data_IF_593245108307
#
_entry.id   IF_593245108307
#
_cell.length_a   1.000
_cell.length_b   1.000
_cell.length_c   1.000
_cell.angle_alpha   90.00
_cell.angle_beta   90.00
_cell.angle_gamma   90.00
#
_symmetry.space_group_name_H-M   'P 1'
#
loop_
_entity.id
_entity.type
_entity.pdbx_description
1 polymer ?
#
# COMPACT_ATOMS: atom_id res chain seq x y z
N UNK A 1 -19.38 9.61 65.16
CA UNK A 1 -18.40 9.64 63.18
C UNK A 1 -18.49 7.99 63.56
N UNK A 2 -18.90 7.67 62.48
CA UNK A 2 -18.79 5.96 61.85
C UNK A 2 -17.39 5.86 61.40
N UNK A 3 -16.89 5.09 61.80
CA UNK A 3 -15.19 4.13 61.11
C UNK A 3 -16.38 4.21 60.20
N UNK A 4 -15.30 4.92 58.77
CA UNK A 4 -15.85 4.69 57.17
C UNK A 4 -14.88 3.95 56.56
N UNK A 5 -13.95 3.33 57.00
CA UNK A 5 -12.68 2.63 56.33
C UNK A 5 -11.81 1.33 56.61
N UNK A 6 -12.79 0.38 57.92
CA UNK A 6 -12.19 -0.68 58.02
C UNK A 6 -12.13 -1.95 56.84
N UNK A 7 -12.89 -1.62 56.05
CA UNK A 7 -12.75 -2.60 55.09
C UNK A 7 -12.11 -2.54 53.82
N UNK A 8 -11.43 -1.50 53.49
CA UNK A 8 -10.42 -1.23 52.39
C UNK A 8 -8.81 -0.89 53.41
N UNK A 9 -8.68 -0.87 54.59
CA UNK A 9 -7.51 -1.58 54.53
C UNK A 9 -6.96 -2.12 54.61
N UNK A 10 -5.38 -1.86 53.65
CA UNK A 10 -4.52 -3.03 53.63
C UNK A 10 -4.00 -3.96 54.78
N UNK A 11 -3.88 -4.93 54.45
CA UNK A 11 -3.62 -6.27 55.92
C UNK A 11 -2.14 -5.89 56.15
N UNK A 12 -1.78 -6.09 57.37
CA UNK A 12 -0.45 -5.92 58.11
C UNK A 12 0.80 -6.39 57.15
N UNK A 13 0.46 -7.67 56.67
CA UNK A 13 1.86 -7.84 55.73
C UNK A 13 2.08 -6.65 54.45
N UNK A 14 1.09 -6.09 54.09
CA UNK A 14 0.86 -5.10 53.15
C UNK A 14 1.87 -3.74 53.56
N UNK A 15 1.58 -3.46 55.05
CA UNK A 15 1.98 -2.29 55.19
C UNK A 15 3.61 -2.22 55.76
N UNK A 16 4.04 -3.38 55.94
CA UNK A 16 5.37 -3.59 56.77
C UNK A 16 6.01 -3.56 55.21
N UNK A 17 5.22 -4.85 54.07
CA UNK A 17 6.59 -4.13 52.64
C UNK A 17 6.66 -2.60 52.34
N UNK A 18 5.58 -2.15 52.22
CA UNK A 18 5.51 -0.07 52.02
C UNK A 18 6.37 0.00 53.03
N UNK A 19 6.23 -0.12 54.16
CA UNK A 19 7.41 0.43 55.08
C UNK A 19 9.00 0.26 55.07
N UNK A 20 8.72 -0.84 54.04
CA UNK A 20 10.43 -1.61 53.84
C UNK A 20 10.58 -1.11 52.23
N UNK A 21 9.69 -0.37 51.30
CA UNK A 21 10.22 0.10 50.27
C UNK A 21 10.45 1.82 50.48
N UNK A 22 10.11 2.50 51.68
CA UNK A 22 9.61 3.79 52.05
C UNK A 22 11.41 4.06 52.82
N UNK A 23 12.13 2.83 53.57
CA UNK A 23 13.22 2.63 54.43
C UNK A 23 14.49 2.95 53.07
N UNK A 24 13.95 2.41 52.02
CA UNK A 24 15.39 2.26 51.05
C UNK A 24 14.52 3.48 50.00
N UNK A 25 13.93 4.66 50.08
CA UNK A 25 13.84 5.70 49.45
C UNK A 25 13.01 5.84 48.47
N UNK A 26 12.52 4.05 48.10
CA UNK A 26 11.44 4.24 46.88
C UNK A 26 9.89 4.63 47.47
N UNK A 27 9.70 5.70 46.93
CA UNK A 27 8.31 6.48 47.31
C UNK A 27 7.02 6.90 45.87
N UNK A 28 7.40 5.30 45.54
CA UNK A 28 6.71 5.50 44.06
C UNK A 28 5.32 4.53 44.45
N UNK A 29 4.27 5.41 44.48
CA UNK A 29 2.80 4.44 44.43
C UNK A 29 2.50 3.59 43.45
N UNK A 30 3.01 3.92 42.27
CA UNK A 30 2.73 2.93 41.18
C UNK A 30 2.99 1.34 41.05
N UNK A 31 1.92 0.54 41.02
CA UNK A 31 2.59 -0.39 40.54
C UNK A 31 3.62 -1.14 39.69
N UNK A 32 4.56 -1.92 40.32
CA UNK A 32 5.46 -2.31 39.28
C UNK A 32 5.04 -3.34 38.35
N UNK A 33 5.47 -3.44 37.16
CA UNK A 33 5.31 -4.17 36.04
C UNK A 33 5.07 -5.52 36.92
N UNK A 34 4.26 -5.87 36.83
CA UNK A 34 3.90 -7.55 36.95
C UNK A 34 4.01 -8.30 36.24
N UNK A 35 5.05 -9.60 36.32
CA UNK A 35 5.39 -10.60 35.24
C UNK A 35 3.55 -10.70 34.62
N UNK A 36 3.07 -10.55 33.49
CA UNK A 36 2.66 -11.06 32.67
C UNK A 36 2.41 -12.47 32.37
N UNK A 37 1.65 -13.29 31.52
CA UNK A 37 1.52 -14.04 31.22
C UNK A 37 2.42 -14.30 29.84
N UNK A 38 3.19 -15.57 30.09
CA UNK A 38 4.59 -15.66 28.47
C UNK A 38 3.95 -15.60 27.82
N UNK A 39 4.60 -14.90 26.80
CA UNK A 39 4.21 -14.87 25.27
C UNK A 39 4.02 -16.59 24.64
N UNK A 40 3.43 -16.93 24.17
CA UNK A 40 3.58 -18.20 23.66
C UNK A 40 3.91 -18.40 22.43
N UNK A 41 4.18 -16.95 21.80
CA UNK A 41 5.02 -16.84 20.46
C UNK A 41 6.57 -16.72 20.67
N UNK A 42 6.96 -17.23 19.65
CA UNK A 42 8.71 -17.16 19.35
C UNK A 42 8.35 -15.96 18.38
N UNK A 43 8.82 -14.92 18.27
CA UNK A 43 8.59 -13.36 17.77
C UNK A 43 9.71 -13.57 16.60
N UNK A 44 10.45 -14.42 16.87
CA UNK A 44 11.93 -14.57 15.97
C UNK A 44 11.47 -15.23 15.12
N UNK A 45 10.67 -16.68 14.93
CA UNK A 45 9.78 -17.43 14.24
C UNK A 45 8.84 -16.78 13.11
N UNK A 46 8.06 -15.84 13.63
CA UNK A 46 7.18 -15.27 13.45
C UNK A 46 7.65 -13.87 12.20
N UNK A 47 8.83 -13.45 12.52
CA UNK A 47 9.63 -12.92 11.87
C UNK A 47 10.48 -12.93 10.43
N UNK A 48 10.76 -14.25 10.74
CA UNK A 48 11.35 -15.26 9.76
C UNK A 48 10.81 -15.82 8.71
N UNK A 49 9.25 -16.37 9.08
CA UNK A 49 8.05 -16.71 8.18
C UNK A 49 7.65 -15.34 6.92
N UNK A 50 7.30 -14.29 7.66
CA UNK A 50 6.94 -12.97 7.19
C UNK A 50 8.31 -12.43 6.60
N UNK A 51 9.87 -13.19 6.63
CA UNK A 51 10.45 -12.19 5.65
C UNK A 51 10.72 -13.21 4.23
N UNK A 52 9.75 -14.80 4.62
CA UNK A 52 10.45 -15.78 3.67
C UNK A 52 9.32 -15.29 2.85
N UNK A 53 8.09 -15.45 3.17
CA UNK A 53 6.95 -14.68 2.05
C UNK A 53 5.95 -13.53 2.81
N UNK A 54 6.24 -12.51 2.41
CA UNK A 54 5.36 -10.96 2.90
C UNK A 54 4.33 -10.94 2.66
N UNK A 55 3.54 -12.21 1.35
CA UNK A 55 2.07 -12.14 1.48
C UNK A 55 1.16 -13.38 2.04
N UNK A 56 2.10 -14.22 2.91
CA UNK A 56 1.28 -15.07 3.28
C UNK A 56 0.36 -15.01 4.74
N UNK A 57 -0.94 -15.26 4.41
CA UNK A 57 -2.38 -15.04 5.57
C UNK A 57 -1.93 -15.39 6.71
N UNK A 58 -2.60 -14.21 7.50
CA UNK A 58 -2.65 -14.90 8.82
C UNK A 58 -3.04 -16.06 9.27
N UNK A 59 -4.08 -17.14 8.04
CA UNK A 59 -4.35 -18.21 8.60
C UNK A 59 -3.90 -19.16 8.04
N UNK A 60 -3.18 -19.25 6.60
CA UNK A 60 -1.64 -20.25 6.49
C UNK A 60 -0.42 -19.72 7.78
N UNK A 61 -0.27 -18.99 8.58
CA UNK A 61 0.48 -18.85 9.20
C UNK A 61 0.27 -19.27 10.71
N UNK A 62 -0.78 -19.62 10.90
CA UNK A 62 -1.73 -20.62 11.66
C UNK A 62 -1.29 -22.32 11.90
N UNK A 63 -1.45 -22.18 10.93
CA UNK A 63 -0.76 -24.04 10.36
C UNK A 63 0.56 -24.14 10.35
N UNK A 64 1.43 -23.10 10.06
CA UNK A 64 3.11 -23.34 10.25
C UNK A 64 3.61 -23.03 11.31
N UNK A 65 3.13 -22.43 12.31
CA UNK A 65 3.41 -21.63 13.82
C UNK A 65 2.75 -22.39 14.40
N UNK A 66 1.50 -22.99 14.47
CA UNK A 66 0.90 -23.75 15.62
C UNK A 66 0.35 -23.26 16.69
N UNK A 67 0.33 -21.95 16.30
CA UNK A 67 -0.34 -20.96 17.53
C UNK A 67 -1.76 -20.00 16.76
N UNK A 68 -2.62 -19.71 17.01
CA UNK A 68 -3.96 -19.11 16.74
C UNK A 68 -3.97 -17.63 16.42
N UNK A 69 -4.72 -17.43 15.10
CA UNK A 69 -4.43 -16.03 14.19
C UNK A 69 -4.94 -14.79 15.26
N UNK A 70 -5.23 -15.09 16.48
CA UNK A 70 -4.45 -13.27 17.29
C UNK A 70 -3.66 -13.39 17.91
N UNK A 71 -2.61 -14.89 18.07
CA UNK A 71 -1.56 -14.32 18.89
C UNK A 71 -0.94 -13.74 17.72
N UNK A 72 -0.78 -14.57 16.49
CA UNK A 72 -0.44 -14.13 15.18
C UNK A 72 -0.55 -12.11 15.22
N UNK A 73 -1.27 -12.19 14.88
CA UNK A 73 -1.80 -10.21 14.94
C UNK A 73 -1.13 -9.48 15.82
N UNK A 74 -1.12 -10.05 17.12
CA UNK A 74 -0.42 -9.41 18.34
C UNK A 74 0.78 -9.34 18.31
N UNK A 75 1.58 -10.30 17.46
CA UNK A 75 2.52 -10.48 17.89
C UNK A 75 3.18 -9.74 16.71
N UNK A 76 2.52 -9.71 15.56
CA UNK A 76 3.17 -8.24 13.74
C UNK A 76 3.09 -7.29 14.72
N UNK A 77 1.99 -7.10 15.35
CA UNK A 77 2.03 -5.46 16.27
C UNK A 77 3.09 -5.41 16.74
N UNK A 78 3.42 -6.31 17.58
CA UNK A 78 4.71 -6.08 18.61
C UNK A 78 5.76 -5.80 17.35
N UNK A 79 6.05 -6.79 16.66
CA UNK A 79 7.13 -6.64 15.39
C UNK A 79 7.35 -5.22 14.92
N UNK A 80 5.90 -4.40 15.10
CA UNK A 80 5.44 -3.42 14.15
C UNK A 80 5.40 -3.59 12.54
N UNK A 81 4.79 -4.62 12.30
CA UNK A 81 4.10 -5.11 11.05
C UNK A 81 3.24 -4.88 11.11
N UNK A 82 2.80 -4.00 9.76
CA UNK A 82 1.73 -3.41 9.25
C UNK A 82 1.54 -4.12 8.04
N UNK A 83 -0.39 -4.52 8.15
CA UNK A 83 -0.83 -4.99 6.70
C UNK A 83 -0.33 -3.62 5.76
N UNK A 84 0.05 -4.06 4.54
CA UNK A 84 -0.19 -2.51 3.37
C UNK A 84 -1.08 -3.59 2.74
N UNK A 85 -2.76 -2.73 2.28
CA UNK A 85 -3.48 -3.07 0.85
C UNK A 85 -2.34 -3.52 -0.18
N UNK A 86 -3.17 -4.60 -0.89
CA UNK A 86 -2.47 -5.29 -2.13
C UNK A 86 -2.61 -4.51 -3.08
N UNK A 87 -2.43 -3.24 -3.24
CA UNK A 87 -3.27 -2.45 -4.36
C UNK A 87 -2.04 -1.73 -5.06
N UNK A 88 -0.55 -2.12 -5.03
CA UNK A 88 0.90 -1.73 -5.81
C UNK A 88 1.66 -3.12 -5.95
N UNK A 89 1.70 -4.34 -5.41
CA UNK A 89 3.16 -5.38 -5.86
C UNK A 89 2.68 -6.35 -6.39
N UNK A 90 1.46 -6.56 -7.12
CA UNK A 90 1.23 -7.44 -8.09
C UNK A 90 1.67 -7.43 -9.77
N UNK A 91 2.03 -6.00 -9.82
CA UNK A 91 2.24 -5.84 -11.23
C UNK A 91 3.27 -5.39 -11.76
N UNK A 92 4.47 -5.02 -10.31
CA UNK A 92 5.94 -4.63 -10.92
C UNK A 92 7.09 -5.67 -11.82
N UNK A 93 6.59 -6.70 -11.52
CA UNK A 93 7.18 -8.06 -12.29
C UNK A 93 6.97 -7.94 -13.69
N UNK A 94 5.87 -7.84 -14.05
CA UNK A 94 5.60 -7.96 -15.30
C UNK A 94 5.56 -7.09 -16.53
N UNK A 95 5.58 -5.26 -15.47
CA UNK A 95 5.25 -4.12 -16.50
C UNK A 95 6.94 -3.72 -16.84
N UNK A 96 7.65 -4.63 -17.18
CA UNK A 96 9.10 -4.54 -18.30
C UNK A 96 8.59 -4.19 -19.39
N UNK A 97 7.63 -4.73 -20.09
CA UNK A 97 6.85 -4.53 -21.20
C UNK A 97 6.42 -2.72 -21.89
N UNK A 98 7.78 -2.82 -22.32
CA UNK A 98 7.61 -2.00 -23.92
C UNK A 98 6.74 -0.94 -23.88
N UNK A 99 7.13 -0.05 -23.34
CA UNK A 99 6.90 1.47 -23.65
C UNK A 99 8.35 2.30 -24.49
N UNK A 100 7.44 1.83 -25.85
CA UNK A 100 8.00 2.85 -27.13
C UNK A 100 8.02 4.39 -27.05
N UNK A 101 9.54 4.56 -26.52
CA UNK A 101 9.74 5.75 -26.72
C UNK A 101 9.85 6.51 -28.07
N UNK A 102 8.97 7.13 -28.38
CA UNK A 102 8.79 8.25 -29.55
C UNK A 102 10.21 8.73 -29.66
N UNK A 103 11.26 8.55 -30.32
CA UNK A 103 12.57 9.31 -30.33
C UNK A 103 12.60 9.88 -32.07
N UNK A 104 12.25 11.24 -32.23
CA UNK A 104 12.48 11.95 -33.49
C UNK A 104 13.80 11.73 -34.24
N UNK A 105 13.43 10.51 -35.60
CA UNK A 105 15.16 10.09 -36.35
C UNK A 105 14.90 8.59 -36.41
N UNK A 106 14.70 7.80 -35.82
CA UNK A 106 14.30 6.17 -36.22
C UNK A 106 13.08 5.99 -37.20
N UNK A 107 12.87 5.48 -38.31
CA UNK A 107 11.52 4.70 -38.79
C UNK A 107 11.38 3.80 -38.07
N UNK A 108 11.25 3.38 -36.55
CA UNK A 108 10.44 2.13 -36.21
C UNK A 108 9.56 1.95 -36.13
N UNK A 109 8.96 0.78 -36.33
CA UNK A 109 7.04 0.07 -36.76
C UNK A 109 6.69 0.61 -35.58
N UNK A 110 5.99 1.50 -35.61
CA UNK A 110 5.11 2.32 -34.53
C UNK A 110 3.97 0.64 -34.09
N UNK A 111 4.06 0.86 -33.02
CA UNK A 111 3.11 -0.36 -32.26
C UNK A 111 2.15 0.60 -31.46
N UNK A 112 0.69 0.14 -31.69
CA UNK A 112 -0.68 1.28 -31.42
C UNK A 112 -1.33 0.34 -30.39
N UNK A 113 -1.77 0.57 -29.27
CA UNK A 113 -2.69 -0.02 -28.18
C UNK A 113 -3.35 1.12 -27.82
N UNK A 114 -4.60 0.10 -27.59
CA UNK A 114 -6.41 0.90 -27.38
C UNK A 114 -7.22 -0.28 -26.63
N UNK A 115 -8.07 0.28 -25.90
CA UNK A 115 -9.06 -0.92 -25.45
C UNK A 115 -9.94 -1.33 -26.74
N UNK A 116 -10.54 -2.36 -26.01
CA UNK A 116 -11.75 -3.19 -27.35
C UNK A 116 -12.87 -2.34 -27.21
N UNK A 117 -12.74 -1.09 -27.36
CA UNK A 117 -14.06 -0.30 -27.46
C UNK A 117 -14.89 -0.66 -28.79
N UNK A 118 -15.73 -0.74 -28.96
CA UNK A 118 -16.88 -1.10 -30.41
C UNK A 118 -15.83 -0.42 -31.38
N UNK A 119 -15.90 1.17 -30.60
CA UNK A 119 -15.76 1.79 -32.09
C UNK A 119 -14.06 1.99 -32.81
N UNK A 120 -13.09 1.61 -31.61
CA UNK A 120 -12.12 1.01 -31.87
C UNK A 120 -11.84 -0.36 -32.60
N UNK A 121 -12.62 -1.21 -32.48
CA UNK A 121 -12.54 -2.29 -33.23
C UNK A 121 -13.84 -2.33 -34.34
N UNK A 122 -13.84 -0.99 -34.88
CA UNK A 122 -14.65 -1.30 -36.21
C UNK A 122 -13.16 -1.24 -37.16
N UNK A 123 -14.13 -1.49 -38.51
CA UNK A 123 -13.17 -1.86 -39.70
C UNK A 123 -12.74 -0.64 -39.99
N UNK A 124 -13.43 0.45 -40.44
CA UNK A 124 -12.79 1.44 -40.61
C UNK A 124 -11.55 1.91 -40.11
N UNK A 125 -11.57 1.94 -38.82
CA UNK A 125 -10.53 2.54 -37.97
C UNK A 125 -9.42 1.25 -38.75
N UNK A 126 -9.34 -0.08 -38.22
CA UNK A 126 -8.50 -1.27 -38.35
C UNK A 126 -7.88 -0.97 -40.03
N UNK A 127 -8.79 -0.24 -40.89
CA UNK A 127 -8.13 0.21 -41.73
C UNK A 127 -7.41 1.74 -42.26
N UNK A 128 -7.56 2.22 -41.59
CA UNK A 128 -6.84 3.64 -41.69
C UNK A 128 -5.59 3.51 -41.07
N UNK A 129 -5.36 2.59 -39.35
CA UNK A 129 -4.34 1.86 -38.22
C UNK A 129 -3.01 1.37 -39.65
N UNK A 130 -3.97 0.65 -40.73
CA UNK A 130 -2.93 -0.18 -41.72
C UNK A 130 -2.69 0.93 -42.68
N UNK A 131 -3.35 1.79 -43.25
CA UNK A 131 -2.41 2.83 -44.07
C UNK A 131 -1.93 3.84 -43.20
N UNK A 132 -1.33 4.51 -42.12
CA UNK A 132 -0.44 4.53 -40.98
C UNK A 132 0.39 3.42 -41.53
N UNK A 133 0.85 2.38 -41.61
CA UNK A 133 1.72 1.58 -40.91
C UNK A 133 1.60 0.98 -39.62
N UNK A 134 0.72 1.57 -38.57
CA UNK A 134 0.92 0.87 -37.35
C UNK A 134 0.30 -0.19 -37.68
N UNK A 135 0.90 -0.92 -36.36
CA UNK A 135 0.59 -2.15 -35.98
C UNK A 135 -0.39 -2.37 -34.30
N UNK A 136 -1.66 -2.57 -34.96
CA UNK A 136 -2.20 -2.89 -33.55
C UNK A 136 -1.74 -4.18 -32.86
N UNK A 137 -1.57 -3.76 -31.06
CA UNK A 137 -1.18 -4.30 -30.37
C UNK A 137 -2.32 -5.90 -29.76
N UNK A 138 -2.92 -6.85 -29.64
CA UNK A 138 -3.95 -7.07 -29.09
C UNK A 138 -3.81 -6.70 -27.58
N UNK A 139 -5.02 -6.46 -27.56
CA UNK A 139 -5.65 -6.22 -25.82
C UNK A 139 -6.56 -7.07 -25.44
N UNK A 140 -6.44 -7.48 -24.14
CA UNK A 140 -7.72 -8.60 -23.85
C UNK A 140 -8.37 -7.80 -22.88
N UNK A 141 -10.02 -8.70 -22.97
CA UNK A 141 -11.00 -7.81 -22.50
C UNK A 141 -11.06 -7.42 -21.09
N UNK A 142 -11.09 -6.59 -20.74
CA UNK A 142 -11.68 -5.81 -19.29
C UNK A 142 -10.37 -6.08 -18.68
N UNK A 143 -9.21 -5.28 -19.34
CA UNK A 143 -7.54 -5.32 -18.99
C UNK A 143 -7.31 -3.63 -18.42
N UNK A 144 -7.78 -2.96 -17.80
CA UNK A 144 -7.60 -1.47 -17.73
C UNK A 144 -5.81 -1.14 -16.97
N UNK A 145 -5.34 -2.30 -16.18
CA UNK A 145 -4.38 -2.74 -15.94
C UNK A 145 -3.24 -2.63 -17.16
N UNK A 146 -3.34 -3.17 -18.58
CA UNK A 146 -2.53 -3.55 -19.23
C UNK A 146 -2.26 -1.86 -20.06
N UNK A 147 -3.27 -0.95 -19.71
CA UNK A 147 -3.47 -0.05 -20.59
C UNK A 147 -2.84 0.81 -19.83
N UNK A 148 -1.53 1.63 -20.64
CA UNK A 148 -0.34 2.24 -19.87
C UNK A 148 -1.34 3.81 -19.53
N UNK A 149 -2.26 4.09 -20.31
CA UNK A 149 -2.99 5.24 -20.13
C UNK A 149 -3.92 5.56 -19.10
N UNK A 150 -3.97 4.07 -18.62
CA UNK A 150 -5.24 3.76 -17.91
C UNK A 150 -4.19 3.78 -16.14
N UNK A 151 -3.23 3.23 -16.24
CA UNK A 151 -2.43 2.99 -14.56
C UNK A 151 -1.93 4.30 -14.48
N UNK A 152 -0.94 4.99 -15.60
CA UNK A 152 -0.31 5.93 -15.29
C UNK A 152 -0.57 7.14 -15.21
N UNK A 153 -0.71 7.23 -16.36
CA UNK A 153 -1.55 9.01 -16.79
C UNK A 153 -2.95 8.92 -16.34
N UNK A 154 -4.02 8.44 -16.21
CA UNK A 154 -5.15 9.04 -16.07
C UNK A 154 -4.83 8.71 -14.18
N UNK A 155 -4.04 8.12 -13.57
CA UNK A 155 -4.39 8.39 -12.21
C UNK A 155 -3.64 9.37 -12.08
N UNK A 156 -2.15 9.73 -12.58
CA UNK A 156 -1.26 11.40 -12.22
C UNK A 156 -2.28 12.25 -12.44
N UNK A 157 -2.95 12.85 -13.78
CA UNK A 157 -4.02 13.54 -14.34
C UNK A 157 -4.67 13.75 -13.51
N UNK A 158 -5.63 12.65 -12.72
CA UNK A 158 -6.88 12.74 -11.42
C UNK A 158 -6.23 13.26 -10.38
N UNK A 159 -5.11 12.82 -9.62
CA UNK A 159 -4.36 13.58 -8.87
C UNK A 159 -4.10 15.33 -9.20
N UNK A 160 -3.71 15.29 -10.41
CA UNK A 160 -3.46 17.16 -10.86
C UNK A 160 -4.68 17.60 -10.78
N UNK A 161 -5.49 17.36 -10.98
CA UNK A 161 -7.33 17.65 -11.30
C UNK A 161 -8.02 18.00 -9.97
N UNK A 162 -7.56 16.93 -8.81
CA UNK A 162 -8.44 16.61 -7.33
C UNK A 162 -8.29 18.09 -7.04
N UNK A 163 -9.29 18.50 -6.68
CA UNK A 163 -9.51 20.14 -6.01
C UNK A 163 -9.29 21.24 -6.95
N UNK A 164 -9.83 20.94 -8.29
CA UNK A 164 -10.13 21.91 -9.25
C UNK A 164 -11.20 21.85 -9.47
N UNK A 165 -12.07 23.00 -9.73
CA UNK A 165 -13.05 22.99 -10.34
C UNK A 165 -13.62 23.49 -11.74
N UNK A 166 -14.03 23.94 -12.47
CA UNK A 166 -14.00 24.17 -14.23
C UNK A 166 -15.84 24.69 -14.13
N UNK A 167 -16.25 25.68 -14.62
CA UNK A 167 -17.27 26.19 -15.27
C UNK A 167 -17.44 25.81 -16.26
N UNK A 168 -16.36 26.10 -17.30
CA UNK A 168 -16.38 26.22 -18.94
C UNK A 168 -15.30 25.01 -19.45
N UNK A 169 -15.84 24.37 -20.54
CA UNK A 169 -14.81 23.57 -21.52
C UNK A 169 -13.60 24.01 -21.55
N UNK A 170 -13.12 25.09 -21.85
CA UNK A 170 -12.01 26.37 -22.14
C UNK A 170 -11.16 26.07 -20.93
N UNK A 171 -11.62 26.28 -20.20
CA UNK A 171 -10.69 26.28 -18.42
C UNK A 171 -10.34 24.64 -18.72
N UNK A 172 -11.02 23.46 -18.83
CA UNK A 172 -10.76 22.13 -18.69
C UNK A 172 -9.34 22.36 -20.27
N UNK A 173 -9.47 22.68 -21.40
CA UNK A 173 -8.55 22.36 -22.24
C UNK A 173 -7.66 23.21 -22.04
N UNK A 174 -7.68 24.56 -21.32
CA UNK A 174 -5.97 25.17 -20.98
C UNK A 174 -5.59 24.32 -19.87
N UNK A 175 -5.95 24.02 -18.86
CA UNK A 175 -5.46 23.46 -17.51
C UNK A 175 -4.95 22.38 -18.41
N UNK A 176 -5.71 21.00 -19.26
CA UNK A 176 -5.15 20.44 -19.82
C UNK A 176 -4.04 20.39 -20.26
N UNK A 177 -3.86 21.55 -21.21
CA UNK A 177 -2.61 21.96 -22.27
C UNK A 177 -1.38 22.11 -21.30
N UNK A 178 -2.01 22.88 -20.13
CA UNK A 178 -0.37 23.16 -19.03
C UNK A 178 -0.02 21.92 -18.35
N UNK A 179 -0.92 20.79 -18.16
CA UNK A 179 -0.89 19.68 -17.49
C UNK A 179 0.32 18.68 -18.52
N UNK A 180 -0.33 18.55 -19.84
CA UNK A 180 0.43 18.15 -21.03
C UNK A 180 2.01 18.73 -21.28
N UNK A 181 2.01 20.71 -20.71
CA UNK A 181 3.39 20.96 -21.59
C UNK A 181 4.51 21.19 -20.05
N UNK A 182 3.68 20.92 -18.97
CA UNK A 182 4.82 20.49 -17.59
C UNK A 182 5.21 18.98 -17.56
N UNK A 183 4.36 18.08 -18.36
CA UNK A 183 4.44 17.08 -18.00
C UNK A 183 5.51 15.95 -18.68
N UNK A 184 5.41 16.75 -20.49
CA UNK A 184 6.22 16.68 -21.07
C UNK A 184 8.08 16.89 -20.84
N UNK A 185 8.05 17.88 -20.04
CA UNK A 185 9.30 17.88 -19.12
C UNK A 185 10.01 16.60 -18.09
N UNK A 186 9.07 15.94 -17.77
CA UNK A 186 9.51 14.89 -16.76
C UNK A 186 9.46 13.51 -17.39
N UNK A 187 9.05 13.64 -18.47
CA UNK A 187 9.28 12.25 -20.02
C UNK A 187 10.97 12.04 -19.68
N UNK A 188 11.60 13.28 -20.09
CA UNK A 188 13.39 13.69 -20.12
C UNK A 188 13.71 13.24 -18.48
N UNK A 189 13.77 13.34 -17.26
CA UNK A 189 13.83 13.00 -16.25
C UNK A 189 14.06 11.57 -15.58
N UNK A 190 13.81 11.23 -16.44
CA UNK A 190 13.96 9.20 -16.08
C UNK A 190 14.36 8.39 -17.00
N UNK A 191 14.98 9.08 -17.90
CA UNK A 191 15.84 8.62 -19.15
C UNK A 191 16.83 8.83 -19.69
N UNK A 192 17.95 9.72 -18.40
CA UNK A 192 18.94 9.51 -18.50
C UNK A 192 19.77 9.06 -17.35
#
# INVERSE_FOLDING_TARGET
MRDVDKDHTPGQRTNVLWYKRFKVGDYTFEHEERSGRPSELNLSELRRVMKTDPLQSTMEMTGTLGVHSSSIESGLKKLGMKKKSDDMYRTTSNLSIAIVVWTPGKVRKVHYQHDNARPHLAREVNSELLQFGWTLLPHPPYSPDIATSNYWLLSDLTRYLEGKSFTTRAQVETELTSYFASSACLLERWYL
#
